data_IF_366162749387
#
_entry.id   IF_366162749387
#
_cell.length_a   1.000
_cell.length_b   1.000
_cell.length_c   1.000
_cell.angle_alpha   90.00
_cell.angle_beta   90.00
_cell.angle_gamma   90.00
#
_symmetry.space_group_name_H-M   'P 1'
#
loop_
_entity.id
_entity.type
_entity.pdbx_description
1 polymer ?
#
# COMPACT_ATOMS: atom_id res chain seq x y z
N UNK A 1 6.96 3.51 12.04
CA UNK A 1 6.29 3.78 13.24
C UNK A 1 7.64 2.93 14.70
N UNK A 2 7.92 3.27 15.50
CA UNK A 2 8.57 2.96 16.61
C UNK A 2 8.37 2.43 17.35
N UNK A 3 8.75 1.28 17.97
CA UNK A 3 8.79 0.22 18.94
C UNK A 3 9.18 0.69 20.80
N UNK A 4 8.77 0.09 21.18
CA UNK A 4 8.54 0.56 22.76
C UNK A 4 8.62 -0.88 23.66
N UNK A 5 9.42 -1.27 24.50
CA UNK A 5 9.48 -2.36 25.31
C UNK A 5 10.12 -2.24 26.61
N UNK A 6 9.08 -1.38 27.33
CA UNK A 6 9.74 -1.33 29.06
C UNK A 6 9.32 -2.82 29.58
N UNK A 7 10.16 -2.78 31.39
CA UNK A 7 10.23 -3.72 31.93
C UNK A 7 9.52 -3.30 32.82
N UNK A 8 8.21 -4.11 33.77
CA UNK A 8 7.94 -3.88 34.79
C UNK A 8 8.46 -3.86 35.93
N UNK A 9 8.06 -3.05 36.92
CA UNK A 9 8.39 -3.07 38.53
C UNK A 9 8.13 -4.35 39.30
N UNK A 10 8.29 -5.01 39.52
CA UNK A 10 8.01 -6.46 40.59
C UNK A 10 7.73 -5.54 42.11
N UNK A 11 6.16 -5.64 42.29
CA UNK A 11 6.34 -4.80 43.88
C UNK A 11 6.85 -5.59 44.88
N UNK A 12 7.03 -6.52 44.92
CA UNK A 12 7.27 -7.69 45.97
C UNK A 12 8.87 -7.63 46.05
N UNK A 13 9.62 -7.43 45.01
CA UNK A 13 11.23 -7.31 44.90
C UNK A 13 12.01 -5.75 44.80
N UNK A 14 10.84 -4.61 43.90
CA UNK A 14 11.18 -3.39 43.84
C UNK A 14 12.28 -3.17 42.66
N UNK A 15 12.16 -4.46 42.23
CA UNK A 15 13.41 -4.83 41.00
C UNK A 15 12.88 -4.85 39.53
N UNK A 16 13.16 -4.82 38.73
CA UNK A 16 12.71 -4.83 37.56
C UNK A 16 12.09 -6.29 37.15
N UNK A 17 10.86 -7.28 36.88
CA UNK A 17 10.05 -8.25 36.47
C UNK A 17 11.10 -8.78 35.77
N UNK A 18 11.54 -10.34 35.46
CA UNK A 18 12.02 -10.72 34.51
C UNK A 18 10.96 -11.49 33.64
N UNK A 19 9.59 -11.17 34.19
CA UNK A 19 8.73 -11.93 33.24
C UNK A 19 8.00 -11.01 32.85
N UNK A 20 7.44 -9.51 33.90
CA UNK A 20 6.49 -8.79 32.98
C UNK A 20 7.08 -7.55 32.25
N UNK A 21 6.30 -7.26 31.31
CA UNK A 21 6.51 -6.42 30.10
C UNK A 21 5.58 -5.80 29.75
N UNK A 22 5.94 -4.44 28.90
CA UNK A 22 5.05 -3.59 28.33
C UNK A 22 5.76 -3.12 27.15
N UNK A 23 4.90 -3.72 26.09
CA UNK A 23 5.12 -4.13 24.64
C UNK A 23 4.12 -2.84 23.87
N UNK A 24 4.61 -1.90 23.04
CA UNK A 24 4.64 -0.54 22.80
C UNK A 24 4.57 -0.45 21.48
N UNK A 25 3.75 0.54 20.60
CA UNK A 25 4.15 0.55 19.10
C UNK A 25 3.25 2.22 18.77
N UNK A 26 4.04 2.85 18.39
CA UNK A 26 3.77 4.14 17.95
C UNK A 26 3.96 4.24 16.38
N UNK A 27 3.01 4.52 15.74
CA UNK A 27 3.04 5.18 14.35
C UNK A 27 2.01 6.05 13.94
N UNK A 28 2.51 6.68 12.30
CA UNK A 28 1.45 7.31 11.92
C UNK A 28 1.21 6.91 10.60
N UNK A 29 0.18 6.83 10.02
CA UNK A 29 -0.63 6.61 8.81
C UNK A 29 -1.37 7.74 7.92
N UNK A 30 -1.13 7.81 6.61
CA UNK A 30 -0.17 7.42 5.51
C UNK A 30 1.12 8.03 6.00
N UNK A 31 2.26 7.36 5.46
CA UNK A 31 3.51 8.01 5.37
C UNK A 31 3.65 9.61 4.54
N UNK A 32 2.85 9.47 3.28
CA UNK A 32 3.42 10.67 2.50
C UNK A 32 2.54 11.91 3.08
N UNK A 33 1.34 11.56 3.85
CA UNK A 33 0.62 12.69 4.39
C UNK A 33 -0.59 12.15 5.63
N UNK A 34 0.07 12.28 6.46
CA UNK A 34 -0.06 11.70 8.30
C UNK A 34 -1.47 12.24 8.61
N UNK A 35 -2.36 10.99 8.22
CA UNK A 35 -3.63 11.36 9.06
C UNK A 35 -4.01 11.22 10.30
N UNK A 36 -3.61 10.02 10.54
CA UNK A 36 -3.46 9.20 11.64
C UNK A 36 -2.25 8.98 12.51
N UNK A 37 -2.46 9.45 14.13
CA UNK A 37 -1.78 8.56 14.82
C UNK A 37 -2.30 7.59 15.92
N UNK A 38 -1.30 6.73 15.66
CA UNK A 38 -1.87 5.27 17.03
C UNK A 38 -0.54 4.82 17.52
N UNK A 39 -1.31 4.17 19.27
CA UNK A 39 -0.06 4.14 19.90
C UNK A 39 -1.42 2.92 19.91
N UNK A 40 -0.41 1.83 19.92
CA UNK A 40 -0.99 0.69 20.60
C UNK A 40 0.26 -0.07 21.71
N UNK A 41 -0.99 -0.54 22.90
CA UNK A 41 -0.03 -0.54 24.28
C UNK A 41 -0.55 -2.13 25.00
N UNK A 42 0.00 -3.04 24.99
CA UNK A 42 0.26 -4.39 25.21
C UNK A 42 0.33 -4.37 26.51
N UNK A 43 -0.15 -4.73 27.85
CA UNK A 43 0.60 -5.11 28.98
C UNK A 43 -0.02 -6.86 29.43
N UNK A 44 1.65 -7.18 29.95
CA UNK A 44 2.02 -8.49 30.17
C UNK A 44 1.64 -9.34 28.90
N UNK A 45 1.87 -9.17 27.79
CA UNK A 45 2.28 -9.82 26.09
C UNK A 45 2.24 -11.39 26.86
N UNK A 46 1.95 -12.60 26.52
CA UNK A 46 2.31 -13.84 26.16
C UNK A 46 3.02 -14.01 25.19
N UNK A 47 4.22 -14.66 25.61
CA UNK A 47 5.29 -15.57 24.63
C UNK A 47 6.37 -14.29 24.17
N UNK A 48 5.92 -14.34 23.06
CA UNK A 48 7.18 -12.45 22.46
C UNK A 48 6.96 -11.27 23.36
N UNK A 49 8.01 -10.86 24.27
CA UNK A 49 7.74 -9.45 24.81
C UNK A 49 8.30 -8.16 23.74
N UNK A 50 8.97 -8.18 22.72
CA UNK A 50 9.18 -7.33 21.50
C UNK A 50 8.04 -6.53 21.24
N UNK A 51 7.82 -5.18 21.57
CA UNK A 51 6.88 -4.73 20.85
C UNK A 51 6.73 -4.56 19.22
N UNK A 52 7.79 -5.10 18.72
CA UNK A 52 7.60 -4.91 17.13
C UNK A 52 6.85 -6.30 16.92
N UNK A 53 7.25 -7.18 17.29
CA UNK A 53 6.29 -8.48 17.48
C UNK A 53 4.94 -8.72 18.02
N UNK A 54 4.46 -7.70 18.56
CA UNK A 54 3.01 -8.16 19.51
C UNK A 54 2.36 -7.05 19.20
N UNK A 55 2.98 -5.42 18.77
CA UNK A 55 2.30 -4.39 18.59
C UNK A 55 1.98 -3.83 17.48
N UNK A 56 3.04 -4.30 16.76
CA UNK A 56 3.42 -4.09 14.94
C UNK A 56 1.97 -4.60 14.17
N UNK A 57 1.57 -5.74 14.10
CA UNK A 57 0.45 -6.34 13.17
C UNK A 57 -1.12 -6.17 14.14
N UNK A 58 -1.20 -5.81 15.09
CA UNK A 58 -2.08 -4.92 15.48
C UNK A 58 -2.32 -3.34 14.73
N UNK A 59 -1.45 -2.95 15.30
CA UNK A 59 -1.25 -1.34 14.41
C UNK A 59 -1.62 -1.47 13.04
N UNK A 60 -1.20 -2.18 12.39
CA UNK A 60 -1.40 -2.30 10.89
C UNK A 60 -2.81 -2.77 10.51
N UNK A 61 -3.54 -3.85 11.74
CA UNK A 61 -4.84 -4.16 10.99
C UNK A 61 -5.47 -3.14 11.49
N UNK A 62 -5.32 -2.01 12.71
CA UNK A 62 -6.14 -0.98 13.03
C UNK A 62 -5.99 0.09 11.74
N UNK A 63 -4.83 0.63 11.33
CA UNK A 63 -4.79 0.97 9.85
C UNK A 63 -5.51 0.92 8.87
N UNK A 64 -5.34 -0.49 8.53
CA UNK A 64 -6.17 -1.12 7.55
C UNK A 64 -7.51 -0.71 7.41
N UNK A 65 -8.22 -0.95 9.05
CA UNK A 65 -9.67 -0.55 9.28
C UNK A 65 -10.14 0.71 8.81
N UNK A 66 -9.36 1.45 9.40
CA UNK A 66 -9.66 3.30 9.97
C UNK A 66 -9.27 3.97 8.62
N UNK A 67 -8.25 3.74 7.61
CA UNK A 67 -8.03 4.73 6.49
C UNK A 67 -9.05 4.77 5.15
N UNK A 68 -9.79 3.54 4.98
CA UNK A 68 -10.41 3.89 4.30
C UNK A 68 -12.14 4.32 4.84
N UNK A 69 -12.14 3.73 5.69
CA UNK A 69 -13.23 4.68 6.81
C UNK A 69 -12.93 6.18 6.62
N UNK A 70 -12.17 6.66 6.57
CA UNK A 70 -11.38 8.18 6.38
C UNK A 70 -11.84 9.03 5.04
N UNK A 71 -11.86 8.08 4.17
CA UNK A 71 -11.43 8.35 2.57
C UNK A 71 -10.30 8.42 2.47
N UNK A 72 -9.16 8.16 3.29
CA UNK A 72 -7.71 8.67 3.10
C UNK A 72 -7.26 7.28 1.99
N UNK A 73 -6.57 7.32 1.32
CA UNK A 73 -5.86 6.51 0.26
C UNK A 73 -4.88 6.14 1.13
N UNK A 74 -4.63 4.78 1.57
CA UNK A 74 -3.15 4.21 1.68
C UNK A 74 -2.29 4.63 0.81
N UNK A 75 -0.54 4.37 1.24
CA UNK A 75 0.84 4.93 0.48
C UNK A 75 0.64 3.51 -0.17
N UNK A 76 0.02 2.05 0.68
CA UNK A 76 0.74 1.15 0.29
C UNK A 76 -0.58 -0.03 -0.55
N UNK A 77 -0.54 -0.06 -1.89
CA UNK A 77 -1.78 -1.22 -2.43
C UNK A 77 -1.64 -2.00 -1.25
N UNK A 78 -2.85 -2.13 -0.80
CA UNK A 78 -3.03 -3.32 -0.16
C UNK A 78 -3.02 -4.46 -1.28
N UNK A 79 -1.65 -5.44 -0.74
CA UNK A 79 -1.81 -6.36 -1.45
C UNK A 79 -2.51 -7.37 -0.99
N UNK A 80 -3.63 -7.84 -1.81
CA UNK A 80 -4.05 -9.31 -1.36
C UNK A 80 -3.34 -10.37 -1.18
N UNK A 81 -3.54 -11.25 -0.08
CA UNK A 81 -2.46 -11.71 0.56
C UNK A 81 -2.30 -13.15 -0.68
N UNK A 82 -3.15 -13.32 -0.89
CA UNK A 82 -3.37 -14.20 -2.78
C UNK A 82 -2.57 -13.37 -3.91
N UNK A 83 -2.32 -12.38 -4.12
CA UNK A 83 -1.46 -11.56 -4.44
C UNK A 83 0.05 -11.80 -4.47
N UNK A 84 0.37 -11.95 -3.00
CA UNK A 84 2.08 -12.01 -2.53
C UNK A 84 1.86 -13.89 -2.62
N UNK A 85 1.00 -14.32 -2.61
CA UNK A 85 1.26 -15.80 -3.18
C UNK A 85 1.33 -15.98 -4.58
N UNK A 86 0.73 -15.14 -5.39
CA UNK A 86 0.36 -15.71 -6.39
C UNK A 86 2.21 -15.28 -7.12
N UNK A 87 2.35 -13.91 -6.16
CA UNK A 87 3.85 -13.42 -6.63
C UNK A 87 5.25 -14.76 -6.21
N UNK A 88 5.02 -15.04 -5.73
CA UNK A 88 5.97 -16.15 -4.73
C UNK A 88 5.62 -17.73 -5.67
N UNK A 89 4.80 -17.58 -6.03
CA UNK A 89 4.31 -18.93 -6.56
C UNK A 89 4.48 -19.47 -8.53
N UNK A 90 4.33 -17.31 -8.80
CA UNK A 90 5.06 -17.02 -10.06
C UNK A 90 5.92 -18.07 -10.93
N UNK A 91 5.70 -19.06 -11.79
CA UNK A 91 6.71 -19.57 -12.10
C UNK A 91 7.73 -18.51 -13.65
N UNK A 92 8.98 -19.11 -13.79
CA UNK A 92 9.42 -18.40 -14.34
C UNK A 92 8.94 -17.69 -15.57
N UNK A 93 8.04 -18.71 -16.41
CA UNK A 93 7.36 -18.26 -17.62
C UNK A 93 6.16 -17.57 -17.63
N UNK A 94 5.48 -16.97 -16.46
CA UNK A 94 4.19 -16.13 -16.50
C UNK A 94 5.65 -14.14 -16.42
N UNK A 95 6.63 -13.79 -16.11
CA UNK A 95 7.23 -13.14 -16.07
C UNK A 95 7.23 -12.24 -17.48
N UNK A 96 7.62 -13.43 -18.62
CA UNK A 96 8.00 -13.13 -19.81
C UNK A 96 6.61 -12.55 -20.56
N UNK A 97 5.48 -12.90 -20.43
CA UNK A 97 4.16 -12.93 -20.66
C UNK A 97 3.70 -11.64 -19.93
N UNK A 98 4.19 -11.16 -18.61
CA UNK A 98 3.70 -9.59 -18.69
C UNK A 98 4.71 -8.90 -19.31
N UNK A 99 5.83 -8.86 -19.25
CA UNK A 99 6.78 -8.07 -20.19
C UNK A 99 6.48 -7.61 -21.34
N UNK A 100 5.41 -8.81 -22.08
CA UNK A 100 5.66 -9.01 -23.78
C UNK A 100 3.94 -7.74 -23.80
N UNK A 101 3.20 -8.25 -23.04
CA UNK A 101 2.00 -7.58 -22.74
C UNK A 101 2.05 -5.91 -22.26
N UNK A 102 3.30 -5.78 -21.78
CA UNK A 102 3.42 -4.23 -21.20
C UNK A 102 3.99 -3.66 -22.48
N UNK A 103 4.68 -4.62 -23.05
CA UNK A 103 5.36 -3.90 -24.41
C UNK A 103 4.51 -3.89 -25.49
N UNK A 104 3.46 -4.38 -25.71
CA UNK A 104 2.48 -4.54 -26.91
C UNK A 104 1.50 -3.52 -26.25
N UNK A 105 1.06 -3.27 -25.01
CA UNK A 105 0.24 -1.90 -24.71
C UNK A 105 1.39 -0.17 -24.62
N UNK A 106 2.26 -1.09 -24.63
CA UNK A 106 3.13 0.79 -25.00
C UNK A 106 3.14 0.77 -26.60
N UNK A 107 3.67 -0.20 -27.08
CA UNK A 107 3.48 0.06 -28.78
C UNK A 107 1.62 0.25 -29.42
N UNK A 108 1.01 -0.17 -28.64
CA UNK A 108 -0.06 0.36 -29.25
C UNK A 108 -0.43 1.63 -28.89
N UNK A 109 -0.26 1.94 -28.14
CA UNK A 109 -0.44 3.30 -27.15
C UNK A 109 0.56 4.35 -27.69
N UNK A 110 1.41 3.94 -28.45
CA UNK A 110 2.53 4.87 -29.44
C UNK A 110 2.19 4.94 -30.96
N UNK A 111 1.65 3.91 -31.02
CA UNK A 111 0.44 3.59 -32.05
C UNK A 111 -0.58 4.23 -32.58
N UNK A 112 -1.73 4.30 -30.86
CA UNK A 112 -2.92 5.34 -30.94
C UNK A 112 -2.25 7.11 -30.98
N UNK A 113 -1.38 7.46 -30.18
CA UNK A 113 -0.57 8.78 -30.41
C UNK A 113 0.09 9.12 -31.83
N UNK A 114 0.64 8.46 -32.94
CA UNK A 114 1.02 8.48 -33.92
C UNK A 114 -0.59 8.29 -34.79
N UNK A 115 -1.14 7.69 -34.76
CA UNK A 115 -2.58 7.73 -35.57
C UNK A 115 -3.16 9.09 -35.33
N UNK A 116 -3.40 9.29 -33.54
CA UNK A 116 -4.24 10.71 -33.35
C UNK A 116 -3.52 12.28 -33.72
N UNK A 117 -1.96 12.00 -34.29
CA UNK A 117 -1.02 13.03 -34.36
C UNK A 117 -1.39 13.06 -36.45
N UNK A 118 -1.81 12.03 -36.91
CA UNK A 118 -1.84 11.94 -38.44
C UNK A 118 -2.95 11.89 -38.65
N UNK A 119 -4.20 11.92 -37.73
CA UNK A 119 -5.47 11.88 -38.23
C UNK A 119 -6.04 13.43 -38.48
N UNK A 120 -6.75 13.78 -39.67
CA UNK A 120 -7.45 15.07 -39.77
C UNK A 120 -8.24 15.11 -38.61
N UNK A 121 -8.12 17.02 -37.58
CA UNK A 121 -9.21 16.61 -37.04
C UNK A 121 -10.74 16.79 -37.53
N UNK A 122 -11.35 15.32 -37.93
CA UNK A 122 -12.92 16.11 -37.93
C UNK A 122 -13.32 16.55 -37.17
N UNK A 123 -13.75 18.19 -37.57
CA UNK A 123 -14.78 18.50 -37.01
C UNK A 123 -16.19 18.27 -36.85
N UNK A 124 -16.49 18.28 -35.82
CA UNK A 124 -18.07 17.87 -35.84
C UNK A 124 -19.06 17.63 -37.43
N UNK A 125 -19.93 16.75 -37.68
CA UNK A 125 -20.13 16.60 -39.14
C UNK A 125 -21.46 17.56 -39.37
N UNK A 126 -21.04 18.89 -39.25
CA UNK A 126 -22.00 20.04 -39.79
C UNK A 126 -22.98 19.55 -41.04
N UNK A 127 -24.19 19.60 -40.96
CA UNK A 127 -24.86 18.44 -42.89
C UNK A 127 -25.02 19.56 -43.44
N UNK A 128 -23.89 20.50 -44.32
CA UNK A 128 -23.62 21.25 -45.31
C UNK A 128 -21.93 20.99 -46.02
N UNK A 129 -21.58 20.56 -46.89
CA UNK A 129 -20.86 20.57 -48.14
C UNK A 129 -19.79 20.93 -47.72
N UNK A 130 -18.40 19.41 -47.37
CA UNK A 130 -17.57 19.79 -46.79
C UNK A 130 -16.32 20.41 -47.25
N UNK A 131 -15.54 21.41 -46.36
CA UNK A 131 -14.46 22.06 -46.96
C UNK A 131 -12.99 21.39 -45.96
N UNK A 132 -12.03 20.87 -46.56
CA UNK A 132 -10.96 20.09 -46.10
C UNK A 132 -10.29 21.28 -46.24
N UNK A 133 -9.76 21.84 -44.63
CA UNK A 133 -8.43 23.11 -45.34
C UNK A 133 -7.26 21.77 -44.26
N UNK A 134 -6.48 21.71 -45.25
CA UNK A 134 -4.81 20.94 -45.06
C UNK A 134 -4.28 22.26 -44.51
N UNK A 135 -4.08 22.17 -43.12
CA UNK A 135 -2.45 22.63 -42.39
C UNK A 135 -1.28 21.77 -42.33
#
# INVERSE_FOLDING_TARGET
>A
GKTGTAQKIDPRTKTYSKTKYVASFVGFAPVSNPAVVIIVVVDEPAGSYHGGAVAAPVFREIAEQILPEMGVIPDTDFKNPNELVARAVATPGQTAKLREQEKRREEEKRLEESRASTMPRVAARDNKGGEIVYC
#
